data_IF_665875773534
#
_entry.id   IF_665875773534
#
_cell.length_a   1.000
_cell.length_b   1.000
_cell.length_c   1.000
_cell.angle_alpha   90.00
_cell.angle_beta   90.00
_cell.angle_gamma   90.00
#
_symmetry.space_group_name_H-M   'P 1'
#
loop_
_entity.id
_entity.type
_entity.pdbx_description
1 polymer ?
#
# COMPACT_ATOMS: atom_id res chain seq x y z
N UNK A 1 -11.63 6.96 2.78
CA UNK A 1 -11.14 5.59 3.05
C UNK A 1 -10.97 5.40 4.70
N UNK A 2 -10.32 6.37 5.42
CA UNK A 2 -9.76 6.43 7.04
C UNK A 2 -10.88 6.26 7.54
N UNK A 3 -12.20 7.02 7.12
CA UNK A 3 -13.24 7.34 8.20
C UNK A 3 -14.36 5.34 8.06
N UNK A 4 -14.11 4.78 7.24
CA UNK A 4 -15.02 3.65 6.78
C UNK A 4 -13.68 2.48 8.12
N UNK A 5 -12.22 2.91 7.87
CA UNK A 5 -11.70 1.95 8.69
C UNK A 5 -11.97 2.31 10.03
N UNK A 6 -12.13 3.49 10.54
CA UNK A 6 -12.51 3.93 11.75
C UNK A 6 -13.51 3.71 12.21
N UNK A 7 -15.00 3.49 11.67
CA UNK A 7 -15.99 3.01 11.61
C UNK A 7 -16.20 1.32 11.38
N UNK A 8 -15.60 0.87 10.78
CA UNK A 8 -14.68 -1.09 11.14
C UNK A 8 -14.18 -1.18 12.47
N UNK A 9 -13.44 -0.40 12.43
CA UNK A 9 -12.48 -0.91 13.66
C UNK A 9 -13.12 -1.02 15.39
N UNK A 10 -13.68 0.86 15.26
CA UNK A 10 -14.21 0.95 16.64
C UNK A 10 -15.25 1.04 16.61
N UNK A 11 -16.10 0.72 15.88
CA UNK A 11 -17.92 0.38 16.09
C UNK A 11 -18.24 -0.86 15.44
N UNK A 12 -17.88 -1.14 14.27
CA UNK A 12 -18.35 -2.64 13.99
C UNK A 12 -17.40 -4.14 14.63
N UNK A 13 -16.31 -3.79 14.95
CA UNK A 13 -15.56 -4.35 16.01
C UNK A 13 -14.11 -4.95 14.72
N UNK A 14 -13.84 -4.61 14.13
CA UNK A 14 -12.97 -5.31 13.36
C UNK A 14 -11.58 -5.41 13.69
N UNK A 15 -10.98 -6.28 14.09
CA UNK A 15 -9.75 -6.99 14.76
C UNK A 15 -8.13 -6.42 13.64
N UNK A 16 -8.52 -6.37 12.27
CA UNK A 16 -7.67 -6.27 11.93
C UNK A 16 -7.84 -5.16 10.57
N UNK A 17 -6.57 -4.22 10.37
CA UNK A 17 -6.51 -3.68 8.59
C UNK A 17 -5.51 -4.55 8.24
N UNK A 18 -5.85 -5.05 6.85
CA UNK A 18 -4.87 -6.04 6.32
C UNK A 18 -4.47 -5.14 4.86
N UNK A 19 -3.69 -4.42 4.70
CA UNK A 19 -3.37 -3.34 3.71
C UNK A 19 -2.40 -4.62 2.77
N UNK A 20 -3.15 -4.22 1.05
CA UNK A 20 -2.82 -5.42 0.43
C UNK A 20 -2.13 -5.10 -1.08
N UNK A 21 -0.71 -4.94 -1.41
CA UNK A 21 -0.40 -4.80 -2.81
C UNK A 21 -0.06 -6.00 -3.56
N UNK A 22 0.03 -6.21 -4.51
CA UNK A 22 0.59 -7.13 -5.60
C UNK A 22 1.43 -6.52 -6.20
N UNK A 23 1.77 -8.14 -6.94
CA UNK A 23 2.92 -8.55 -7.93
C UNK A 23 2.28 -7.55 -9.19
N UNK A 24 3.15 -7.03 -9.91
CA UNK A 24 2.83 -6.66 -11.61
C UNK A 24 1.90 -5.97 -11.53
N UNK A 25 1.98 -4.97 -10.19
CA UNK A 25 0.63 -4.18 -10.82
C UNK A 25 0.89 -3.20 -11.51
N UNK A 26 -0.29 -2.76 -12.52
CA UNK A 26 -0.21 -2.04 -13.68
C UNK A 26 -0.61 -0.59 -13.11
N UNK A 27 -1.59 -0.36 -11.97
CA UNK A 27 -1.04 1.21 -12.04
C UNK A 27 0.45 1.64 -11.24
N UNK A 28 0.87 0.67 -10.87
CA UNK A 28 2.52 1.33 -10.29
C UNK A 28 3.07 1.48 -11.75
N UNK A 29 3.16 0.30 -12.53
CA UNK A 29 3.50 0.27 -13.82
C UNK A 29 3.60 1.65 -14.26
N UNK A 30 2.42 1.88 -14.52
CA UNK A 30 2.04 3.24 -15.26
C UNK A 30 2.02 4.84 -14.68
N UNK A 31 2.18 4.48 -13.03
CA UNK A 31 3.28 5.24 -12.32
C UNK A 31 4.22 6.00 -12.55
N UNK A 32 4.90 4.72 -12.71
CA UNK A 32 6.66 4.90 -13.01
C UNK A 32 6.81 5.22 -14.39
N UNK A 33 5.82 4.98 -15.56
CA UNK A 33 5.98 5.45 -16.90
C UNK A 33 5.52 7.00 -17.36
N UNK A 34 5.03 7.68 -15.88
CA UNK A 34 3.89 8.97 -15.80
C UNK A 34 3.09 9.12 -16.97
N UNK A 35 2.13 7.97 -16.92
CA UNK A 35 1.15 7.86 -17.86
C UNK A 35 0.10 8.92 -17.16
N UNK A 36 -0.36 9.58 -18.15
CA UNK A 36 -1.24 10.39 -17.83
C UNK A 36 -2.80 10.23 -18.51
N UNK A 37 -3.57 10.62 -18.04
CA UNK A 37 -5.20 9.67 -18.45
C UNK A 37 -6.18 9.99 -17.91
N UNK A 38 -6.67 11.20 -17.28
CA UNK A 38 -7.73 11.56 -16.96
C UNK A 38 -7.62 11.72 -15.45
N UNK A 39 -9.21 10.96 -14.79
CA UNK A 39 -9.22 10.55 -13.27
C UNK A 39 -8.17 9.75 -13.47
N UNK A 40 -7.24 8.99 -13.79
CA UNK A 40 -6.14 8.57 -13.71
C UNK A 40 -5.28 8.88 -12.98
N UNK A 41 -4.92 10.08 -13.45
CA UNK A 41 -3.69 10.45 -12.81
C UNK A 41 -3.29 11.00 -11.50
N UNK A 42 -4.86 11.45 -10.66
CA UNK A 42 -5.04 11.09 -9.95
C UNK A 42 -4.62 10.17 -8.74
N UNK A 43 -5.03 9.01 -9.12
CA UNK A 43 -4.82 7.66 -8.48
C UNK A 43 -2.87 7.59 -8.89
N UNK A 44 -2.40 7.84 -9.70
CA UNK A 44 -1.48 7.37 -10.11
C UNK A 44 -0.29 8.54 -9.05
N UNK A 45 -0.28 9.42 -9.14
CA UNK A 45 -0.14 10.57 -8.16
C UNK A 45 0.22 10.55 -6.83
N UNK A 46 -0.80 9.31 -6.02
CA UNK A 46 -0.29 9.38 -5.07
C UNK A 46 0.55 7.87 -3.97
N UNK A 47 0.82 7.08 -5.99
CA UNK A 47 1.95 6.32 -6.02
C UNK A 47 3.24 6.77 -5.76
N UNK A 48 3.40 8.26 -6.48
CA UNK A 48 4.85 8.48 -7.03
C UNK A 48 5.57 8.53 -5.66
N UNK A 49 5.19 9.28 -3.90
CA UNK A 49 5.81 8.68 -3.63
C UNK A 49 6.16 7.32 -2.98
N UNK A 50 5.86 6.42 -3.28
CA UNK A 50 6.20 5.30 -3.05
C UNK A 50 7.32 4.98 -3.70
N UNK A 51 7.36 5.48 -5.51
CA UNK A 51 8.61 5.43 -6.01
C UNK A 51 9.96 6.02 -5.64
N UNK A 52 9.59 7.37 -5.15
CA UNK A 52 10.79 8.15 -5.35
C UNK A 52 11.78 7.72 -3.82
N UNK A 53 10.39 6.97 -3.14
CA UNK A 53 11.43 6.54 -1.70
C UNK A 53 11.64 5.00 -1.85
N UNK A 54 11.58 4.17 -3.08
CA UNK A 54 11.98 2.78 -3.07
C UNK A 54 13.14 2.85 -3.56
N UNK A 55 14.25 2.46 -2.52
CA UNK A 55 15.57 1.97 -2.99
C UNK A 55 16.08 0.82 -4.08
N UNK A 56 16.70 0.62 -5.02
CA UNK A 56 16.67 0.06 -5.96
C UNK A 56 17.64 0.31 -6.51
N UNK A 57 18.39 -0.74 -6.77
CA UNK A 57 19.91 -0.87 -7.45
C UNK A 57 19.80 -1.14 -8.96
N UNK A 58 18.63 -1.53 -9.39
CA UNK A 58 18.47 -1.96 -10.75
C UNK A 58 17.72 -1.06 -11.41
N UNK A 59 17.61 -1.21 -13.07
CA UNK A 59 16.58 -0.45 -13.92
C UNK A 59 15.47 0.28 -13.02
N UNK A 60 14.94 1.46 -13.37
CA UNK A 60 13.89 1.91 -12.93
C UNK A 60 13.05 2.16 -13.66
N UNK A 61 12.30 1.43 -14.31
CA UNK A 61 11.36 1.58 -15.74
C UNK A 61 9.90 0.64 -15.08
N UNK A 62 9.08 1.13 -15.67
CA UNK A 62 7.57 -0.07 -15.47
C UNK A 62 7.78 -1.33 -16.60
N UNK A 63 9.13 -1.38 -17.36
CA UNK A 63 8.83 -2.79 -17.75
C UNK A 63 9.73 -3.70 -17.05
N UNK A 64 10.44 -3.37 -15.97
CA UNK A 64 11.51 -3.90 -15.37
C UNK A 64 10.26 -4.34 -13.62
N UNK A 65 9.94 -5.24 -13.77
CA UNK A 65 8.67 -6.10 -12.96
C UNK A 65 9.16 -5.83 -11.51
N UNK A 66 10.34 -6.56 -11.34
CA UNK A 66 10.97 -6.49 -10.03
C UNK A 66 11.11 -4.85 -9.68
N UNK A 67 11.89 -3.43 -9.86
CA UNK A 67 11.19 -2.62 -10.06
C UNK A 67 10.03 -2.41 -9.31
N UNK A 68 8.96 -2.47 -10.16
CA UNK A 68 7.18 -2.12 -10.05
C UNK A 68 7.03 -2.83 -8.99
N UNK A 69 7.67 -4.16 -8.33
CA UNK A 69 6.68 -5.50 -6.99
C UNK A 69 7.47 -4.18 -5.91
N UNK A 70 8.85 -4.09 -6.16
CA UNK A 70 9.62 -3.38 -4.95
C UNK A 70 8.60 -1.99 -4.80
N UNK A 71 8.04 -0.99 -6.09
CA UNK A 71 7.53 0.08 -5.43
C UNK A 71 6.02 -0.45 -5.01
N UNK A 72 5.26 -1.57 -5.33
CA UNK A 72 4.19 -1.96 -5.14
C UNK A 72 4.46 -2.30 -3.52
N UNK A 73 5.29 -3.00 -3.11
CA UNK A 73 6.07 -3.36 -1.48
C UNK A 73 5.64 -1.66 -0.26
N UNK A 74 6.48 -1.14 -1.50
CA UNK A 74 6.71 0.77 -0.91
C UNK A 74 5.83 1.35 -0.35
N UNK A 75 5.01 0.77 -1.42
CA UNK A 75 3.43 1.68 -1.51
C UNK A 75 2.42 1.25 -0.40
N UNK A 76 2.24 -0.13 -0.03
CA UNK A 76 1.76 -0.59 1.06
C UNK A 76 2.45 -0.35 2.65
N UNK A 77 3.85 -0.30 2.77
CA UNK A 77 4.55 0.72 4.36
C UNK A 77 3.96 1.83 3.58
N UNK A 78 4.04 2.55 3.17
CA UNK A 78 3.58 4.11 3.23
C UNK A 78 2.16 4.30 3.54
N UNK A 79 1.48 3.41 2.99
CA UNK A 79 -0.16 3.85 3.36
C UNK A 79 -0.16 3.02 4.92
N UNK A 80 0.30 1.71 5.47
CA UNK A 80 -0.02 2.17 6.78
C UNK A 80 0.98 2.79 7.30
N UNK A 81 1.90 3.95 7.17
CA UNK A 81 2.46 5.00 7.59
C UNK A 81 1.37 5.56 7.63
N UNK A 82 0.68 6.09 6.57
CA UNK A 82 -0.30 7.36 6.20
C UNK A 82 -1.32 7.01 7.67
N UNK A 83 -1.90 6.15 7.59
CA UNK A 83 -3.22 5.41 8.19
C UNK A 83 -2.85 5.31 9.50
N UNK A 84 -0.97 4.96 10.31
CA UNK A 84 -1.40 5.58 11.90
C UNK A 84 -1.41 7.16 12.06
N UNK A 85 -0.52 7.63 10.80
CA UNK A 85 0.02 9.37 10.92
C UNK A 85 -1.85 10.16 10.80
N UNK A 86 -2.35 9.72 9.90
CA UNK A 86 -3.76 10.23 9.53
C UNK A 86 -4.67 9.96 10.39
N UNK A 87 -4.59 8.78 11.26
CA UNK A 87 -5.75 8.59 12.00
C UNK A 87 -5.72 8.22 13.69
N UNK A 88 -5.91 9.35 14.44
CA UNK A 88 -5.24 9.01 15.66
C UNK A 88 -6.10 8.15 16.39
N UNK A 89 -7.21 7.56 16.15
CA UNK A 89 -8.60 6.77 16.48
C UNK A 89 -7.71 5.52 15.95
N UNK A 90 -7.41 4.72 14.77
CA UNK A 90 -6.60 3.55 14.85
C UNK A 90 -5.53 3.40 14.99
N UNK A 91 -4.63 4.70 15.05
CA UNK A 91 -3.37 4.23 15.79
C UNK A 91 -3.29 4.07 17.56
N UNK A 92 -4.45 4.81 18.22
CA UNK A 92 -4.77 4.57 19.57
C UNK A 92 -5.35 2.80 19.91
N UNK A 93 -5.77 2.84 18.66
CA UNK A 93 -6.42 0.90 18.89
C UNK A 93 -5.70 0.06 19.00
N UNK A 94 -4.67 0.39 17.24
CA UNK A 94 -3.66 -0.28 17.49
C UNK A 94 -2.36 -0.53 18.72
N UNK A 95 -2.06 0.59 19.70
CA UNK A 95 -1.51 0.85 20.26
C UNK A 95 -2.30 0.10 21.92
N UNK A 96 -3.56 0.16 21.98
CA UNK A 96 -4.26 -0.64 23.18
C UNK A 96 -3.94 -2.58 22.76
N UNK A 97 -3.89 -2.72 21.71
CA UNK A 97 -3.49 -4.06 20.86
C UNK A 97 -4.69 -4.56 20.35
N UNK A 98 -6.24 -3.87 20.32
CA UNK A 98 -7.68 -3.93 20.19
C UNK A 98 -7.57 -4.22 18.64
N UNK A 99 -6.88 -3.59 17.85
CA UNK A 99 -6.86 -3.88 16.35
C UNK A 99 -5.23 -4.40 16.13
N UNK A 100 -5.05 -4.83 15.03
CA UNK A 100 -4.02 -5.09 14.17
C UNK A 100 -3.87 -4.22 12.82
N UNK A 101 -3.09 -3.36 12.54
CA UNK A 101 -2.71 -2.82 10.85
C UNK A 101 -1.11 -4.19 10.19
N UNK A 102 -1.44 -4.47 9.50
CA UNK A 102 -0.36 -5.05 8.60
C UNK A 102 -0.52 -5.24 7.11
N UNK A 103 0.30 -4.88 6.82
CA UNK A 103 1.07 -5.44 5.03
C UNK A 103 1.09 -6.70 4.64
N UNK A 104 1.06 -6.76 3.35
CA UNK A 104 0.89 -7.87 2.17
C UNK A 104 1.04 -7.74 1.14
N UNK A 105 1.99 -8.72 0.29
CA UNK A 105 1.86 -8.62 -0.69
C UNK A 105 1.45 -9.80 -1.60
N UNK A 106 0.28 -9.64 -2.32
CA UNK A 106 -0.34 -10.48 -3.09
C UNK A 106 0.55 -11.23 -4.28
N UNK A 107 0.77 -12.61 -4.57
CA UNK A 107 1.67 -13.05 -5.75
C UNK A 107 0.49 -13.17 -7.07
N UNK A 108 0.52 -12.88 -7.85
CA UNK A 108 -0.14 -13.08 -8.80
C UNK A 108 -0.49 -14.12 -9.53
N UNK A 109 0.75 -14.60 -9.48
CA UNK A 109 1.20 -16.07 -9.78
C UNK A 109 1.11 -17.09 -8.95
N UNK A 110 0.06 -18.16 -8.68
CA UNK A 110 0.25 -19.12 -7.71
C UNK A 110 -0.36 -18.35 -6.64
N UNK A 111 -1.44 -17.42 -6.38
CA UNK A 111 -2.17 -16.46 -5.40
C UNK A 111 -1.67 -16.81 -3.68
N UNK A 112 -0.25 -16.47 -3.80
CA UNK A 112 0.98 -16.64 -2.83
C UNK A 112 0.52 -15.27 -1.72
N UNK A 113 -0.18 -15.29 -0.48
CA UNK A 113 0.27 -13.89 0.30
C UNK A 113 1.26 -14.30 1.17
N UNK A 114 1.86 -13.32 0.95
CA UNK A 114 3.06 -12.67 1.89
C UNK A 114 2.90 -11.22 2.67
N UNK A 115 2.68 -11.49 4.00
CA UNK A 115 3.00 -10.97 5.24
C UNK A 115 4.44 -10.10 5.49
N UNK A 116 4.28 -9.06 5.78
CA UNK A 116 5.82 -8.65 6.15
C UNK A 116 5.35 -7.41 7.53
N UNK A 117 6.06 -7.35 8.41
CA UNK A 117 6.62 -6.90 9.54
C UNK A 117 6.29 -5.26 9.26
N UNK A 118 5.49 -4.14 9.01
CA UNK A 118 5.89 -2.85 9.24
C UNK A 118 5.32 -1.96 9.89
#
# INVERSE_FOLDING_TARGET
MLGSMEFACAVAGAKVVLVIGHTRCGAVRCAIDNAELGNLTGLLDEIKPAIAKTEYSGERKGSNYDFVDAVARKNVELTIENIRKNSPVLKQLEDEKKIKIVGSMYHLTGGKVEFFEV
#
